data_IF_550349651080
#
_entry.id   IF_550349651080
#
_cell.length_a   1.000
_cell.length_b   1.000
_cell.length_c   1.000
_cell.angle_alpha   90.00
_cell.angle_beta   90.00
_cell.angle_gamma   90.00
#
_symmetry.space_group_name_H-M   'P 1'
#
loop_
_entity.id
_entity.type
_entity.pdbx_description
1 polymer ?
#
# COMPACT_ATOMS: atom_id res chain seq x y z
N UNK A 1 -6.53 6.61 -44.88
CA UNK A 1 -5.72 7.62 -44.18
C UNK A 1 -5.68 8.15 -42.77
N UNK A 2 -6.70 8.79 -42.41
CA UNK A 2 -7.55 9.14 -41.33
C UNK A 2 -7.44 8.25 -40.32
N UNK A 3 -7.42 6.43 -40.33
CA UNK A 3 -7.63 5.45 -39.48
C UNK A 3 -6.29 5.15 -38.94
N UNK A 4 -5.37 5.11 -40.08
CA UNK A 4 -3.95 4.94 -39.27
C UNK A 4 -3.42 6.11 -38.61
N UNK A 5 -3.42 7.21 -39.15
CA UNK A 5 -2.85 8.44 -38.55
C UNK A 5 -3.68 8.63 -36.94
N UNK A 6 -4.88 7.95 -36.82
CA UNK A 6 -5.58 8.14 -34.92
C UNK A 6 -5.11 7.28 -34.47
N UNK A 7 -4.62 5.45 -35.18
CA UNK A 7 -4.39 4.70 -34.80
C UNK A 7 -2.58 5.13 -34.00
N UNK A 8 -2.00 5.88 -35.05
CA UNK A 8 -0.55 5.69 -34.74
C UNK A 8 -0.52 7.17 -33.26
N UNK A 9 -1.26 8.10 -33.30
CA UNK A 9 -1.37 8.78 -32.54
C UNK A 9 -1.73 8.26 -30.63
N UNK A 10 -2.66 7.32 -31.34
CA UNK A 10 -3.13 6.68 -29.88
C UNK A 10 -2.04 6.11 -29.00
N UNK A 11 -1.29 5.07 -30.18
CA UNK A 11 -0.27 4.43 -29.46
C UNK A 11 1.11 5.19 -29.26
N UNK A 12 1.15 6.71 -29.60
CA UNK A 12 2.37 7.74 -29.10
C UNK A 12 1.43 8.04 -27.86
N UNK A 13 0.16 8.41 -27.68
CA UNK A 13 0.24 8.62 -25.99
C UNK A 13 0.33 7.43 -25.24
N UNK A 14 -0.34 6.41 -25.63
CA UNK A 14 -0.68 5.54 -24.52
C UNK A 14 0.98 5.55 -24.24
N UNK A 15 1.86 5.45 -25.22
CA UNK A 15 3.09 4.97 -24.32
C UNK A 15 3.72 6.47 -23.69
N UNK A 16 3.61 7.50 -24.07
CA UNK A 16 3.55 8.16 -22.98
C UNK A 16 3.29 8.40 -21.91
N UNK A 17 2.13 7.85 -21.87
CA UNK A 17 1.14 7.81 -20.13
C UNK A 17 1.52 6.69 -19.61
N UNK A 18 2.51 5.75 -20.06
CA UNK A 18 3.06 4.20 -19.30
C UNK A 18 4.27 4.63 -19.29
N UNK A 19 5.16 5.16 -19.78
CA UNK A 19 6.75 5.95 -18.99
C UNK A 19 6.21 6.93 -17.92
N UNK A 20 4.79 7.89 -17.83
CA UNK A 20 5.06 8.79 -17.15
C UNK A 20 4.40 7.88 -15.83
N UNK A 21 3.59 7.24 -16.06
CA UNK A 21 3.20 6.16 -14.99
C UNK A 21 4.23 5.38 -13.97
N UNK A 22 4.69 4.92 -15.19
CA UNK A 22 6.02 3.91 -14.60
C UNK A 22 7.03 4.74 -14.12
N UNK A 23 7.17 5.80 -14.72
CA UNK A 23 8.27 6.58 -13.88
C UNK A 23 8.11 7.25 -12.26
N UNK A 24 6.35 7.38 -12.20
CA UNK A 24 6.13 8.09 -11.38
C UNK A 24 6.28 6.90 -10.06
N UNK A 25 5.74 5.31 -10.60
CA UNK A 25 5.34 4.39 -9.61
C UNK A 25 7.15 4.14 -8.76
N UNK A 26 8.04 4.21 -10.18
CA UNK A 26 9.66 3.68 -9.75
C UNK A 26 9.79 5.00 -8.66
N UNK A 27 9.66 5.97 -8.95
CA UNK A 27 9.82 6.61 -7.73
C UNK A 27 9.82 6.66 -6.31
N UNK A 28 8.36 6.76 -6.43
CA UNK A 28 7.62 5.78 -5.28
C UNK A 28 8.56 4.78 -4.61
N UNK A 29 7.81 3.96 -4.78
CA UNK A 29 8.59 2.49 -4.48
C UNK A 29 10.33 2.76 -4.07
N UNK A 30 11.02 3.91 -4.69
CA UNK A 30 12.77 3.72 -4.65
C UNK A 30 12.49 4.94 -3.01
N UNK A 31 11.37 5.41 -3.38
CA UNK A 31 11.52 6.21 -1.80
C UNK A 31 10.79 5.81 -0.88
N UNK A 32 10.10 4.83 -1.04
CA UNK A 32 9.50 3.63 -0.14
C UNK A 32 10.16 2.69 0.55
N UNK A 33 11.24 1.82 -0.97
CA UNK A 33 12.09 0.43 -0.09
C UNK A 33 13.65 1.33 0.17
N UNK A 34 14.39 2.47 -0.29
CA UNK A 34 15.68 2.60 0.46
C UNK A 34 15.50 3.23 1.79
N UNK A 35 14.59 3.72 2.31
CA UNK A 35 14.69 3.76 4.03
C UNK A 35 14.44 2.23 4.75
N UNK A 36 14.12 1.44 3.56
CA UNK A 36 13.97 -0.21 4.64
C UNK A 36 15.59 -1.11 4.75
N UNK A 37 16.05 -0.89 3.35
CA UNK A 37 17.38 -1.13 3.29
C UNK A 37 18.08 -0.50 4.31
N UNK A 38 18.36 0.98 4.25
CA UNK A 38 19.30 1.73 5.08
C UNK A 38 18.76 1.79 6.35
N UNK A 39 17.88 1.62 7.28
CA UNK A 39 17.57 1.41 8.58
C UNK A 39 16.98 2.82 9.02
N UNK A 40 16.56 3.65 8.53
CA UNK A 40 16.23 4.88 8.83
C UNK A 40 15.02 5.44 8.26
N UNK A 41 14.43 6.35 9.22
CA UNK A 41 12.76 6.75 8.79
C UNK A 41 12.30 5.78 8.40
N UNK A 42 12.18 4.67 9.27
CA UNK A 42 11.11 3.45 9.32
C UNK A 42 10.18 3.50 10.67
N UNK A 43 10.19 4.83 11.48
CA UNK A 43 9.31 5.54 12.41
C UNK A 43 8.12 5.93 11.25
N UNK A 44 8.08 6.50 10.14
CA UNK A 44 6.85 6.72 9.72
C UNK A 44 6.26 5.65 9.27
N UNK A 45 6.44 4.50 9.28
CA UNK A 45 5.42 3.62 8.44
C UNK A 45 5.23 2.46 9.92
N UNK A 46 3.70 2.43 10.09
CA UNK A 46 3.49 1.93 11.16
C UNK A 46 3.84 0.02 10.64
N UNK A 47 3.96 -1.17 12.16
CA UNK A 47 3.82 -2.50 11.69
C UNK A 47 5.23 -2.84 11.55
N UNK A 48 6.46 -1.99 10.98
CA UNK A 48 7.59 -2.14 10.81
C UNK A 48 8.21 -2.63 12.36
N UNK A 49 7.85 -1.97 13.41
CA UNK A 49 8.71 -2.32 14.80
C UNK A 49 8.37 -3.67 15.08
N UNK A 50 7.04 -4.45 14.65
CA UNK A 50 7.09 -5.75 15.13
C UNK A 50 7.40 -6.92 14.02
N UNK A 51 8.39 -6.45 12.80
CA UNK A 51 9.11 -7.22 11.96
C UNK A 51 10.13 -7.74 12.18
N UNK A 52 10.77 -8.61 11.60
CA UNK A 52 12.32 -8.86 12.37
C UNK A 52 13.02 -8.28 11.12
N UNK A 53 14.23 -7.80 11.61
CA UNK A 53 14.92 -7.16 10.94
C UNK A 53 15.63 -7.41 9.13
N UNK A 54 15.78 -8.50 9.20
CA UNK A 54 15.61 -9.27 7.59
C UNK A 54 14.58 -9.21 6.77
N UNK A 55 13.00 -9.29 7.53
CA UNK A 55 12.13 -9.57 6.56
C UNK A 55 11.95 -7.76 5.83
N UNK A 56 12.05 -6.94 6.87
CA UNK A 56 12.18 -5.21 6.42
C UNK A 56 13.67 -5.41 5.26
N UNK A 57 14.49 -5.82 5.35
CA UNK A 57 15.51 -5.25 4.42
C UNK A 57 14.97 -6.03 3.14
N UNK A 58 14.53 -7.36 3.22
CA UNK A 58 13.86 -8.15 1.85
C UNK A 58 13.17 -7.40 1.30
N UNK A 59 11.88 -6.85 1.70
CA UNK A 59 11.08 -6.00 1.54
C UNK A 59 11.56 -4.58 0.73
N UNK A 60 12.18 -3.99 1.11
CA UNK A 60 12.84 -2.66 0.91
C UNK A 60 13.61 -3.32 -0.28
N UNK A 61 14.52 -4.25 -0.61
CA UNK A 61 15.03 -4.67 -1.49
C UNK A 61 14.08 -5.51 -2.81
N UNK A 62 13.50 -6.21 -2.69
CA UNK A 62 12.74 -6.06 -3.55
C UNK A 62 11.37 -4.79 -4.06
N UNK A 63 11.45 -3.50 -3.48
CA UNK A 63 10.56 -2.67 -3.74
C UNK A 63 11.79 -1.67 -5.03
N UNK A 64 13.09 -1.49 -4.40
CA UNK A 64 13.67 -1.50 -4.85
C UNK A 64 14.44 -1.72 -6.25
N UNK A 65 14.57 -3.38 -6.28
CA UNK A 65 14.71 -4.00 -7.56
C UNK A 65 13.32 -3.74 -8.26
N UNK A 66 12.03 -4.29 -8.00
CA UNK A 66 10.92 -3.59 -8.70
C UNK A 66 11.09 -2.48 -9.16
N UNK A 67 11.18 -1.18 -8.57
CA UNK A 67 11.67 0.37 -8.83
C UNK A 67 12.21 0.36 -10.29
N UNK A 68 13.91 -0.67 -10.14
CA UNK A 68 14.76 -0.49 -11.40
C UNK A 68 14.26 -1.37 -12.56
N UNK A 69 13.66 -2.21 -12.02
CA UNK A 69 13.08 -3.16 -13.48
C UNK A 69 11.84 -2.50 -13.88
N UNK A 70 11.18 -1.78 -13.52
CA UNK A 70 10.09 -1.22 -14.20
C UNK A 70 11.11 -0.17 -14.95
N UNK A 71 12.28 0.72 -15.06
CA UNK A 71 12.27 2.05 -15.79
C UNK A 71 13.57 1.16 -16.73
N UNK A 72 14.64 0.59 -16.03
CA UNK A 72 15.84 0.52 -16.58
C UNK A 72 16.38 -0.23 -17.79
N UNK A 73 15.30 -1.52 -17.72
CA UNK A 73 15.14 -2.76 -18.74
C UNK A 73 15.02 -1.39 -20.10
N UNK A 74 13.99 -0.99 -20.12
CA UNK A 74 13.18 -0.24 -21.53
C UNK A 74 13.93 1.24 -21.54
N UNK A 75 14.61 1.88 -20.71
CA UNK A 75 15.29 2.90 -21.01
C UNK A 75 16.51 2.47 -21.38
N UNK A 76 17.49 1.63 -21.27
CA UNK A 76 18.79 0.74 -21.45
C UNK A 76 18.51 0.24 -22.85
N UNK A 77 17.19 0.07 -23.29
CA UNK A 77 16.78 -0.89 -24.03
C UNK A 77 17.45 -2.50 -24.08
N UNK A 78 17.86 -3.11 -22.79
CA UNK A 78 18.18 -4.14 -22.03
C UNK A 78 16.93 -4.98 -21.49
N UNK A 79 17.10 -5.71 -22.20
CA UNK A 79 15.64 -7.20 -21.85
C UNK A 79 14.51 -6.13 -21.80
N UNK A 80 13.93 -5.70 -22.11
CA UNK A 80 13.24 -4.72 -21.94
C UNK A 80 11.22 -5.32 -21.55
N UNK A 81 11.45 -6.75 -22.06
CA UNK A 81 10.55 -7.56 -21.15
C UNK A 81 10.64 -7.67 -19.73
N UNK A 82 11.71 -7.46 -19.11
CA UNK A 82 11.42 -8.05 -18.05
C UNK A 82 10.78 -6.32 -16.64
N UNK A 83 10.52 -5.30 -17.55
CA UNK A 83 9.78 -4.53 -16.86
C UNK A 83 8.33 -4.62 -16.81
N UNK A 84 7.32 -5.62 -17.28
CA UNK A 84 6.24 -6.00 -17.14
C UNK A 84 6.09 -7.24 -15.94
N UNK A 85 7.13 -8.05 -16.12
CA UNK A 85 7.48 -8.64 -15.03
C UNK A 85 7.63 -8.10 -13.40
N UNK A 86 8.56 -6.69 -13.72
CA UNK A 86 8.88 -6.39 -12.50
C UNK A 86 7.63 -5.10 -11.94
N UNK A 87 6.27 -5.13 -12.88
CA UNK A 87 5.20 -4.45 -12.35
C UNK A 87 4.73 -5.55 -11.72
N UNK A 88 5.06 -6.58 -12.34
CA UNK A 88 3.54 -7.97 -11.38
C UNK A 88 4.49 -8.22 -10.20
N UNK A 89 5.89 -8.29 -10.13
CA UNK A 89 6.13 -8.26 -8.85
C UNK A 89 6.34 -7.24 -7.70
N UNK A 90 6.24 -5.65 -8.40
CA UNK A 90 5.80 -4.88 -7.50
C UNK A 90 4.01 -4.99 -7.24
N UNK A 91 3.29 -5.78 -8.10
CA UNK A 91 2.05 -5.59 -7.76
C UNK A 91 1.84 -6.54 -6.56
N UNK A 92 2.29 -7.51 -6.81
CA UNK A 92 2.40 -8.81 -5.64
C UNK A 92 2.28 -8.40 -4.35
N UNK A 93 3.66 -7.70 -4.22
CA UNK A 93 4.06 -7.59 -2.88
C UNK A 93 3.54 -6.39 -2.21
N UNK A 94 3.00 -5.51 -3.15
CA UNK A 94 1.97 -4.13 -2.37
C UNK A 94 0.63 -4.72 -2.31
N UNK A 95 0.20 -5.91 -2.74
CA UNK A 95 -0.85 -6.28 -2.39
C UNK A 95 -1.18 -7.22 -1.24
N UNK A 96 0.33 -7.62 -1.27
CA UNK A 96 0.52 -8.01 0.35
C UNK A 96 0.52 -7.10 1.56
N UNK A 97 1.07 -5.83 0.94
CA UNK A 97 1.14 -4.67 1.99
C UNK A 97 -0.17 -4.52 2.09
N UNK A 98 -1.38 -3.90 1.20
CA UNK A 98 -2.45 -3.82 1.43
C UNK A 98 -3.51 -4.66 2.33
N UNK A 99 -3.39 -6.03 2.47
CA UNK A 99 -3.63 -7.32 3.16
C UNK A 99 -2.88 -7.00 4.91
N UNK A 100 -1.57 -6.32 5.13
CA UNK A 100 -1.36 -6.09 6.09
C UNK A 100 -2.18 -4.97 6.73
N UNK A 101 -1.97 -3.73 6.07
CA UNK A 101 -2.70 -2.94 6.54
C UNK A 101 -4.28 -3.21 7.29
N UNK A 102 -4.96 -3.92 6.25
CA UNK A 102 -6.47 -4.17 6.50
C UNK A 102 -6.33 -5.03 8.05
N UNK A 103 -5.02 -6.28 8.03
CA UNK A 103 -5.10 -6.74 9.03
C UNK A 103 -4.78 -5.79 10.62
N UNK A 104 -4.24 -4.41 10.62
CA UNK A 104 -4.08 -3.62 11.48
C UNK A 104 -4.89 -2.83 11.47
N UNK A 105 -6.20 -2.77 10.89
CA UNK A 105 -6.94 -1.92 10.70
C UNK A 105 -7.01 -0.50 10.14
N UNK A 106 -5.67 -0.08 9.37
CA UNK A 106 -5.60 0.44 8.87
C UNK A 106 -5.89 0.68 7.30
N UNK A 107 -7.61 1.00 7.27
CA UNK A 107 -8.18 1.10 6.00
C UNK A 107 -7.66 1.93 4.83
N UNK A 108 -6.96 3.21 5.07
CA UNK A 108 -6.35 4.24 4.23
C UNK A 108 -5.25 3.67 3.14
N UNK A 109 -4.45 3.33 4.46
CA UNK A 109 -2.87 2.69 3.77
C UNK A 109 -3.54 1.38 3.44
N UNK A 110 -4.61 0.85 3.43
CA UNK A 110 -4.75 -0.55 3.09
C UNK A 110 -5.62 -0.08 1.28
N UNK A 111 -5.89 0.76 1.15
CA UNK A 111 -6.60 1.29 0.15
C UNK A 111 -5.56 2.42 -1.00
N UNK A 112 -4.62 2.76 -0.31
CA UNK A 112 -3.34 3.19 -1.09
C UNK A 112 -2.66 2.52 -1.73
N UNK A 113 -2.49 1.00 -0.46
CA UNK A 113 -1.66 0.04 -1.31
C UNK A 113 -2.52 -0.46 -2.50
N UNK A 114 -3.54 -0.58 -2.48
CA UNK A 114 -4.47 -1.28 -3.60
C UNK A 114 -4.23 -0.21 -4.84
N UNK A 115 -4.52 0.74 -4.32
CA UNK A 115 -3.93 1.91 -5.45
C UNK A 115 -2.52 1.56 -6.36
N UNK A 116 -2.04 1.38 -5.35
CA UNK A 116 -0.68 1.33 -6.02
C UNK A 116 -0.18 0.21 -7.13
N UNK A 117 -1.02 -1.20 -6.00
CA UNK A 117 -0.76 -2.15 -7.20
C UNK A 117 -1.70 -2.18 -8.38
N UNK A 118 -2.50 -1.41 -8.36
CA UNK A 118 -3.58 -1.76 -9.64
C UNK A 118 -2.57 -0.46 -10.86
N UNK A 119 -1.74 0.03 -10.36
CA UNK A 119 -1.19 1.24 -11.09
C UNK A 119 -0.29 0.04 -11.71
N UNK A 120 0.56 -0.72 -10.79
CA UNK A 120 1.39 -1.61 -11.31
C UNK A 120 0.88 -2.72 -12.37
N UNK A 121 -0.64 -3.22 -12.26
CA UNK A 121 -0.87 -4.12 -13.12
C UNK A 121 -1.54 -3.45 -14.19
N UNK A 122 -1.76 -2.04 -14.48
CA UNK A 122 -1.82 -1.05 -15.69
C UNK A 122 -0.63 -1.53 -16.52
N UNK A 123 0.63 -0.91 -15.73
CA UNK A 123 1.73 -1.31 -16.44
C UNK A 123 2.26 -2.41 -17.01
N UNK A 124 1.75 -3.36 -16.26
CA UNK A 124 1.83 -5.11 -16.49
C UNK A 124 1.40 -5.47 -17.73
N UNK A 125 0.16 -4.56 -18.09
CA UNK A 125 -0.91 -5.30 -19.19
C UNK A 125 -0.39 -4.27 -19.91
N UNK A 126 -0.09 -2.83 -20.15
CA UNK A 126 0.41 -1.78 -21.12
C UNK A 126 1.39 -2.41 -21.98
N UNK A 127 2.45 -3.03 -21.11
CA UNK A 127 3.98 -3.55 -21.39
C UNK A 127 3.80 -4.81 -21.66
N UNK A 128 3.28 -5.70 -21.44
CA UNK A 128 2.80 -7.31 -21.91
C UNK A 128 3.29 -7.57 -23.88
N UNK A 129 2.80 -6.67 -24.62
CA UNK A 129 4.08 -7.10 -25.82
C UNK A 129 5.33 -6.78 -25.71
N UNK A 130 6.01 -6.43 -24.88
CA UNK A 130 7.46 -6.42 -24.67
C UNK A 130 7.73 -7.93 -24.04
N UNK A 131 7.20 -8.78 -23.43
CA UNK A 131 7.37 -9.91 -23.33
C UNK A 131 6.99 -10.94 -24.51
N UNK A 132 5.49 -10.69 -25.25
CA UNK A 132 5.98 -11.45 -26.41
C UNK A 132 6.48 -11.38 -27.77
N UNK A 133 6.67 -10.19 -27.59
CA UNK A 133 7.74 -9.47 -28.92
C UNK A 133 8.85 -10.25 -28.40
N UNK A 134 9.39 -10.73 -27.27
CA UNK A 134 11.07 -10.88 -27.03
C UNK A 134 11.20 -12.63 -27.35
N UNK A 135 9.99 -13.16 -27.61
CA UNK A 135 10.20 -14.69 -27.92
C UNK A 135 10.92 -15.31 -26.42
N UNK A 136 10.66 -14.71 -25.44
CA UNK A 136 11.13 -15.69 -24.14
C UNK A 136 9.80 -15.98 -23.80
N UNK A 137 9.60 -17.22 -23.95
CA UNK A 137 8.55 -18.22 -23.29
C UNK A 137 8.40 -17.50 -21.53
N UNK A 138 7.58 -16.67 -21.47
CA UNK A 138 7.56 -16.32 -20.06
C UNK A 138 6.06 -17.80 -20.00
N UNK A 139 6.52 -18.91 -19.43
CA UNK A 139 5.90 -19.89 -19.76
C UNK A 139 4.22 -19.93 -18.93
N UNK A 140 3.60 -20.40 -19.39
CA UNK A 140 1.71 -19.98 -18.98
C UNK A 140 1.67 -19.67 -17.58
N UNK A 141 2.38 -21.21 -17.20
CA UNK A 141 1.84 -20.84 -15.51
C UNK A 141 2.47 -19.74 -14.77
N UNK A 142 3.69 -18.69 -15.42
CA UNK A 142 3.56 -17.90 -14.67
C UNK A 142 2.77 -16.66 -14.56
N UNK A 143 1.86 -16.72 -15.78
CA UNK A 143 0.58 -16.19 -15.90
C UNK A 143 -0.44 -16.45 -14.71
N UNK A 144 -0.36 -17.85 -14.74
CA UNK A 144 -1.39 -18.48 -13.77
C UNK A 144 -0.90 -18.41 -12.28
N UNK A 145 -0.08 -18.47 -12.30
CA UNK A 145 0.80 -18.19 -10.59
C UNK A 145 0.76 -16.28 -10.07
N UNK A 146 0.76 -15.56 -11.55
CA UNK A 146 0.29 -14.34 -10.72
C UNK A 146 -0.92 -13.96 -10.64
N UNK A 147 -1.85 -14.38 -11.71
CA UNK A 147 -3.60 -14.05 -11.45
C UNK A 147 -3.91 -15.12 -10.30
N UNK A 148 -3.12 -16.42 -9.88
CA UNK A 148 -3.89 -17.14 -9.07
C UNK A 148 -2.88 -16.56 -7.61
N UNK A 149 -2.59 -15.46 -7.44
CA UNK A 149 -2.23 -14.72 -5.95
C UNK A 149 -3.16 -13.26 -6.68
N UNK A 150 -3.03 -12.75 -7.45
CA UNK A 150 -3.69 -11.71 -7.60
C UNK A 150 -5.69 -11.45 -7.78
N UNK A 151 -6.13 -12.51 -7.76
CA UNK A 151 -7.36 -12.91 -8.14
C UNK A 151 -7.57 -13.41 -6.39
N UNK A 152 -7.14 -14.17 -6.03
CA UNK A 152 -7.60 -14.31 -4.70
C UNK A 152 -7.39 -13.22 -3.67
N UNK A 153 -6.15 -12.12 -3.75
CA UNK A 153 -6.10 -10.61 -3.19
C UNK A 153 -6.53 -9.99 -3.21
N UNK A 154 -7.19 -9.99 -4.38
CA UNK A 154 -8.63 -9.15 -5.00
C UNK A 154 -9.93 -9.15 -4.18
N UNK A 155 -10.23 -10.80 -4.23
CA UNK A 155 -11.22 -11.04 -3.60
C UNK A 155 -11.67 -11.01 -2.27
N UNK A 156 -10.25 -11.24 -1.41
CA UNK A 156 -9.91 -11.39 0.17
C UNK A 156 -10.44 -9.78 0.47
N UNK A 157 -9.35 -8.45 -0.03
CA UNK A 157 -9.55 -7.30 0.13
C UNK A 157 -10.97 -6.66 -0.63
N UNK A 158 -12.00 -7.18 -1.30
CA UNK A 158 -12.98 -6.53 -1.97
C UNK A 158 -14.06 -7.67 -0.73
N UNK A 159 -14.37 -8.46 -0.23
CA UNK A 159 -15.10 -8.96 0.48
C UNK A 159 -15.17 -8.75 2.03
N UNK A 160 -13.25 -8.42 2.51
CA UNK A 160 -12.98 -7.31 3.79
C UNK A 160 -13.65 -5.89 3.62
N UNK A 161 -13.32 -5.06 2.76
CA UNK A 161 -13.74 -3.72 2.49
C UNK A 161 -15.30 -3.50 2.34
N UNK A 162 -16.05 -4.87 1.88
CA UNK A 162 -18.03 -4.79 1.89
C UNK A 162 -18.47 -5.35 2.72
N UNK A 163 -17.34 -6.37 3.83
CA UNK A 163 -18.17 -6.85 5.24
C UNK A 163 -18.30 -6.34 5.98
N UNK A 164 -17.14 -5.15 6.50
CA UNK A 164 -17.01 -4.72 7.70
C UNK A 164 -17.53 -3.20 7.84
N UNK A 165 -18.82 -2.92 8.73
CA UNK A 165 -19.37 -1.12 8.82
C UNK A 165 -18.12 -0.81 9.40
N UNK A 166 -17.64 0.59 9.06
CA UNK A 166 -17.06 1.70 9.65
C UNK A 166 -17.16 1.83 10.99
N UNK A 167 -16.62 1.32 12.20
CA UNK A 167 -16.94 1.64 13.37
C UNK A 167 -16.35 3.33 13.21
N UNK A 168 -17.14 3.78 13.37
CA UNK A 168 -17.10 5.35 13.26
C UNK A 168 -16.94 5.55 15.21
N UNK A 169 -16.07 5.20 15.77
CA UNK A 169 -15.92 5.04 17.14
C UNK A 169 -16.05 6.24 17.75
N UNK A 170 -17.18 6.39 18.35
CA UNK A 170 -17.50 7.35 19.41
C UNK A 170 -16.71 7.21 20.38
N UNK A 171 -15.82 7.99 20.07
CA UNK A 171 -14.27 8.53 21.21
C UNK A 171 -14.93 8.14 22.52
N UNK A 172 -14.47 6.90 22.99
CA UNK A 172 -14.88 6.71 24.67
C UNK A 172 -14.22 8.31 25.13
N UNK A 173 -14.69 9.89 25.61
CA UNK A 173 -14.05 10.64 26.37
C UNK A 173 -13.95 9.61 27.90
N UNK A 174 -12.42 9.52 28.01
CA UNK A 174 -12.07 9.09 28.96
C UNK A 174 -13.24 10.10 30.44
N UNK A 175 -13.88 9.22 30.96
CA UNK A 175 -14.36 9.17 32.29
C UNK A 175 -13.84 10.29 33.58
N UNK A 176 -13.47 11.38 32.98
CA UNK A 176 -12.51 12.03 33.77
C UNK A 176 -13.23 13.27 34.25
N UNK A 177 -14.84 13.46 33.72
CA UNK A 177 -15.54 14.62 34.41
C UNK A 177 -16.81 14.41 35.14
N UNK A 178 -17.20 13.09 35.32
CA UNK A 178 -18.35 12.76 35.86
C UNK A 178 -17.87 12.01 37.13
N UNK A 179 -16.86 11.88 37.94
CA UNK A 179 -16.45 11.58 39.32
C UNK A 179 -16.21 12.54 40.29
N UNK A 180 -15.59 13.77 39.86
CA UNK A 180 -15.39 15.37 40.55
C UNK A 180 -16.32 15.86 40.67
N UNK A 181 -17.60 16.25 40.07
CA UNK A 181 -18.62 17.11 40.45
C UNK A 181 -19.64 16.50 41.65
N UNK A 182 -19.60 15.27 42.08
CA UNK A 182 -20.57 14.46 43.07
C UNK A 182 -19.61 14.35 44.00
N UNK A 183 -18.75 14.84 44.31
CA UNK A 183 -17.67 14.86 45.81
C UNK A 183 -17.49 15.84 46.62
N UNK A 184 -17.96 17.22 45.84
CA UNK A 184 -17.43 18.37 46.56
C UNK A 184 -18.45 19.20 47.57
N UNK A 185 -19.64 19.08 47.45
CA UNK A 185 -20.86 19.78 48.23
C UNK A 185 -21.19 19.18 49.77
N UNK A 186 -20.89 17.69 49.83
CA UNK A 186 -21.09 17.10 51.20
C UNK A 186 -20.27 17.01 52.30
N UNK A 187 -18.97 17.90 52.33
CA UNK A 187 -18.08 18.16 53.48
C UNK A 187 -17.64 19.40 54.00
N UNK A 188 -18.96 20.29 53.73
CA UNK A 188 -18.54 21.91 54.35
C UNK A 188 -20.17 21.86 55.31
N UNK A 189 -20.79 21.32 55.50
CA UNK A 189 -22.25 21.47 56.32
C UNK A 189 -22.26 20.15 57.81
N UNK A 190 -21.02 20.22 58.41
CA UNK A 190 -21.44 19.28 59.46
C UNK A 190 -20.22 19.28 60.84
N UNK A 191 -19.62 20.40 60.52
CA UNK A 191 -18.86 21.02 61.53
C UNK A 191 -19.00 21.43 62.77
N UNK A 192 -20.49 22.44 62.28
CA UNK A 192 -20.71 24.03 63.82
C UNK A 192 -21.89 23.55 64.20
N UNK A 193 -22.29 22.43 64.90
CA UNK A 193 -23.30 22.35 66.02
C UNK A 193 -23.44 21.40 67.12
N UNK A 194 -22.70 21.69 68.11
CA UNK A 194 -22.72 20.92 69.28
C UNK A 194 -22.04 22.08 70.85
N UNK A 195 -22.63 22.31 71.83
CA UNK A 195 -22.43 23.41 72.46
C UNK A 195 -21.53 22.96 73.82
N UNK A 196 -21.11 23.87 74.44
CA UNK A 196 -20.39 23.27 75.68
C UNK A 196 -21.08 23.83 76.57
N UNK A 197 -21.00 22.35 77.74
CA UNK A 197 -21.54 22.84 79.06
C UNK A 197 -20.43 22.62 79.95
N UNK A 198 -20.72 23.12 80.96
CA UNK A 198 -19.83 23.35 82.43
C UNK A 198 -18.99 25.19 81.79
#
# INVERSE_FOLDING_TARGET
MMNAMNAMNAMNTLNLVLWSVQGFLALFFLAAGAPKLIGRGLERWTGFSELPRPMVVFIGFTEVLGAAGLVLPMATGILPWLTPLAAVGLGIIVLMAAGFHLRADERLNAIEAALWASIAAVIAIGRWDLVVASHAYAPPWVLVAALGVLVPSVIINLIVLFKRPVNSGTRHLPDIEVARVGGLEARHISEGLLPKAR
#
